data_IF_596805027362
#
_entry.id   IF_596805027362
#
_cell.length_a   1.000
_cell.length_b   1.000
_cell.length_c   1.000
_cell.angle_alpha   90.00
_cell.angle_beta   90.00
_cell.angle_gamma   90.00
#
_symmetry.space_group_name_H-M   'P 1'
#
loop_
_entity.id
_entity.type
_entity.pdbx_description
1 polymer ?
#
# COMPACT_ATOMS: atom_id res chain seq x y z
N UNK A 1 1.81 11.98 0.62
CA UNK A 1 1.11 11.92 -0.88
C UNK A 1 1.80 11.64 -1.85
N UNK A 2 1.61 10.66 -2.98
CA UNK A 2 1.99 10.34 -3.93
C UNK A 2 2.57 11.69 -5.14
N UNK A 3 3.26 12.14 -5.71
CA UNK A 3 3.38 13.43 -6.72
C UNK A 3 3.47 12.90 -8.06
N UNK A 4 2.98 12.87 -8.94
CA UNK A 4 3.05 12.28 -9.92
C UNK A 4 4.42 12.78 -10.94
N UNK A 5 5.43 12.11 -11.35
CA UNK A 5 6.62 12.11 -12.11
C UNK A 5 6.29 12.48 -13.22
N UNK A 6 5.09 12.82 -13.87
CA UNK A 6 5.42 13.97 -15.26
C UNK A 6 4.56 14.90 -15.44
N UNK A 7 3.84 15.17 -14.41
CA UNK A 7 2.90 16.63 -14.08
C UNK A 7 3.44 17.68 -13.24
N UNK A 8 4.35 16.51 -12.10
CA UNK A 8 4.27 17.53 -10.79
C UNK A 8 3.35 17.40 -10.02
N UNK A 9 2.48 16.99 -10.37
CA UNK A 9 0.91 17.33 -9.26
C UNK A 9 0.57 16.48 -8.44
N UNK A 10 0.26 16.98 -7.14
CA UNK A 10 0.09 15.72 -5.97
C UNK A 10 -1.07 15.28 -6.07
N UNK A 11 -1.58 14.04 -5.79
CA UNK A 11 -2.66 13.16 -5.71
C UNK A 11 -3.32 13.28 -4.15
N UNK A 12 -4.77 13.62 -3.93
CA UNK A 12 -5.11 13.37 -2.69
C UNK A 12 -5.32 11.84 -2.46
N UNK A 13 -5.82 11.55 -0.69
CA UNK A 13 -6.04 10.43 -0.46
C UNK A 13 -6.98 9.66 -1.68
N UNK A 14 -8.12 10.01 -1.95
CA UNK A 14 -9.47 9.78 -2.42
C UNK A 14 -8.81 9.25 -3.92
N UNK A 15 -7.85 9.96 -4.86
CA UNK A 15 -7.37 9.84 -5.88
C UNK A 15 -6.61 8.86 -5.68
N UNK A 16 -5.58 8.81 -4.94
CA UNK A 16 -4.74 7.73 -4.89
C UNK A 16 -5.59 6.39 -4.46
N UNK A 17 -6.57 6.04 -3.94
CA UNK A 17 -7.36 5.06 -3.39
C UNK A 17 -8.17 4.64 -4.74
N UNK A 18 -8.43 5.20 -5.49
CA UNK A 18 -9.50 5.00 -6.81
C UNK A 18 -8.15 4.84 -8.11
N UNK A 19 -6.57 5.34 -7.60
CA UNK A 19 -6.14 4.92 -8.78
C UNK A 19 -5.36 3.50 -8.56
N UNK A 20 -5.64 2.95 -7.39
CA UNK A 20 -4.90 1.72 -6.84
C UNK A 20 -5.15 0.46 -7.66
N UNK A 21 -5.88 0.37 -8.52
CA UNK A 21 -6.40 -0.59 -9.42
C UNK A 21 -5.49 -0.03 -11.15
N UNK A 22 -5.68 1.18 -11.36
CA UNK A 22 -5.45 1.47 -12.52
C UNK A 22 -4.37 2.88 -12.11
N UNK A 23 -3.44 3.03 -12.33
CA UNK A 23 -1.81 3.63 -11.60
C UNK A 23 -1.95 4.55 -12.81
N UNK A 24 -3.04 5.72 -13.44
CA UNK A 24 -3.31 5.93 -13.91
C UNK A 24 -3.02 7.64 -13.36
N UNK A 25 -2.69 9.22 -14.18
CA UNK A 25 -2.88 9.92 -13.45
C UNK A 25 -3.86 10.69 -13.75
N UNK A 26 -4.79 11.17 -12.81
CA UNK A 26 -6.06 11.55 -13.20
C UNK A 26 -5.54 13.26 -13.56
N UNK A 27 -4.50 13.57 -13.57
CA UNK A 27 -4.65 15.26 -14.48
C UNK A 27 -4.04 15.14 -15.24
N UNK A 28 -3.02 14.37 -15.76
CA UNK A 28 -2.45 14.08 -16.78
C UNK A 28 -2.29 13.04 -17.69
N UNK A 29 -3.24 11.78 -17.31
CA UNK A 29 -4.10 10.41 -17.91
C UNK A 29 -2.93 9.79 -18.63
N UNK A 30 -1.44 10.12 -17.97
CA UNK A 30 -0.21 9.76 -18.03
C UNK A 30 -0.32 7.94 -16.89
N UNK A 31 -0.16 7.19 -17.76
CA UNK A 31 0.67 5.92 -16.83
C UNK A 31 1.61 5.97 -15.83
N UNK A 32 1.39 5.66 -14.69
CA UNK A 32 2.37 5.86 -13.64
C UNK A 32 2.55 4.51 -12.97
N UNK A 33 4.20 4.01 -12.80
CA UNK A 33 4.36 3.01 -12.05
C UNK A 33 4.47 3.13 -10.55
N UNK A 34 4.27 2.09 -10.18
CA UNK A 34 5.15 2.09 -8.39
C UNK A 34 6.70 1.82 -8.27
N UNK A 35 7.37 2.57 -7.28
CA UNK A 35 8.53 2.96 -7.40
C UNK A 35 9.16 1.19 -6.69
N UNK A 36 10.09 0.62 -7.32
CA UNK A 36 10.80 -0.57 -6.51
C UNK A 36 10.88 -0.36 -5.06
N UNK A 37 11.05 0.68 -4.51
CA UNK A 37 11.24 0.74 -2.97
C UNK A 37 10.00 1.19 -2.54
N UNK A 38 9.00 1.46 -2.85
CA UNK A 38 7.57 1.22 -2.27
C UNK A 38 6.83 -0.04 -2.41
N UNK A 39 6.90 -0.68 -3.41
CA UNK A 39 6.69 -2.10 -3.67
C UNK A 39 7.57 -2.91 -2.70
N UNK A 40 8.65 -2.54 -2.38
CA UNK A 40 9.24 -3.39 -1.37
C UNK A 40 8.96 -3.06 0.18
N UNK A 41 8.94 -1.77 0.45
CA UNK A 41 7.83 -1.14 1.69
C UNK A 41 6.56 -2.22 1.94
N UNK A 42 5.75 -1.84 1.12
CA UNK A 42 4.37 -2.36 0.65
C UNK A 42 3.95 -3.89 0.94
N UNK A 43 5.28 -4.48 -0.06
CA UNK A 43 5.55 -6.29 0.71
C UNK A 43 5.78 -6.54 2.16
N UNK A 44 6.58 -6.14 2.49
CA UNK A 44 7.27 -5.75 4.06
C UNK A 44 6.11 -5.52 5.40
N UNK A 45 4.85 -4.82 4.83
CA UNK A 45 4.05 -4.09 5.63
C UNK A 45 2.81 -5.08 5.31
N UNK A 46 2.71 -5.69 4.03
CA UNK A 46 1.67 -6.62 4.21
C UNK A 46 2.37 -8.31 4.86
N UNK A 47 3.66 -8.31 5.28
CA UNK A 47 3.36 -10.01 6.14
C UNK A 47 3.30 -9.44 7.24
N UNK A 48 3.06 -7.65 7.60
CA UNK A 48 2.82 -7.70 9.23
C UNK A 48 2.18 -8.56 9.65
N UNK A 49 0.72 -8.84 9.41
CA UNK A 49 -0.50 -9.96 9.62
C UNK A 49 0.16 -11.11 9.67
N UNK A 50 0.66 -11.77 9.24
CA UNK A 50 1.44 -13.24 9.16
C UNK A 50 2.46 -13.33 10.66
N UNK A 51 2.80 -12.11 11.36
CA UNK A 51 3.15 -12.33 12.93
C UNK A 51 2.44 -12.22 13.76
N UNK A 52 1.26 -11.89 13.37
CA UNK A 52 -0.19 -12.10 14.41
C UNK A 52 -0.46 -13.38 14.80
N UNK A 53 0.13 -14.80 13.66
CA UNK A 53 -0.47 -16.04 13.65
C UNK A 53 0.46 -16.81 14.86
N UNK A 54 1.79 -16.56 15.00
CA UNK A 54 2.39 -17.38 16.06
C UNK A 54 2.43 -16.73 17.55
N UNK A 55 1.76 -14.98 17.60
CA UNK A 55 1.14 -14.85 18.80
C UNK A 55 -0.08 -15.13 19.29
N UNK A 56 -0.96 -15.55 18.02
CA UNK A 56 -2.43 -16.30 18.84
C UNK A 56 -1.87 -17.65 18.94
N UNK A 57 -0.70 -18.51 18.27
CA UNK A 57 -0.50 -19.89 18.94
C UNK A 57 -0.30 -19.92 20.15
N UNK A 58 0.55 -18.77 21.30
CA UNK A 58 1.43 -18.53 22.15
C UNK A 58 0.32 -18.60 23.67
N UNK A 59 -0.23 -17.41 22.75
CA UNK A 59 -1.68 -16.55 23.47
C UNK A 59 -3.16 -17.02 23.60
N UNK A 60 -3.45 -18.43 22.76
CA UNK A 60 -4.99 -18.49 22.72
C UNK A 60 -5.69 -17.74 22.58
N UNK A 61 -5.96 -16.51 21.63
CA UNK A 61 -7.05 -15.58 21.76
C UNK A 61 -8.31 -16.38 21.52
N UNK A 62 -8.23 -17.11 21.16
CA UNK A 62 -9.46 -17.92 20.53
C UNK A 62 -10.22 -17.66 19.05
N UNK A 63 -10.99 -16.62 19.38
CA UNK A 63 -11.53 -16.34 18.06
C UNK A 63 -11.42 -14.59 18.16
N UNK A 64 -11.16 -14.21 19.66
CA UNK A 64 -11.08 -12.74 18.89
C UNK A 64 -9.47 -12.59 18.29
N UNK A 65 -9.17 -12.96 18.02
CA UNK A 65 -8.13 -12.68 17.02
C UNK A 65 -8.49 -12.47 15.58
N UNK A 66 -9.60 -12.90 15.15
CA UNK A 66 -10.35 -12.36 13.52
C UNK A 66 -10.45 -11.01 13.77
N UNK A 67 -11.11 -10.22 14.28
CA UNK A 67 -11.29 -8.86 14.45
C UNK A 67 -10.14 -8.26 14.28
N UNK A 68 -9.27 -8.87 15.04
CA UNK A 68 -7.69 -7.94 15.35
C UNK A 68 -7.03 -8.14 14.11
N UNK A 69 -7.11 -8.54 13.27
CA UNK A 69 -6.54 -9.17 11.96
C UNK A 69 -7.17 -8.57 10.99
N UNK A 70 -8.61 -8.35 10.85
CA UNK A 70 -9.19 -7.00 9.72
C UNK A 70 -9.06 -5.78 10.31
N UNK A 71 -8.83 -5.63 11.80
CA UNK A 71 -8.67 -4.07 12.43
C UNK A 71 -6.75 -3.54 11.68
N UNK A 72 -6.18 -4.48 11.25
CA UNK A 72 -4.63 -4.62 11.06
C UNK A 72 -4.63 -4.64 9.23
N UNK A 73 -5.16 -5.13 8.61
CA UNK A 73 -5.60 -5.26 7.26
C UNK A 73 -6.00 -3.67 7.17
N UNK A 74 -7.18 -3.33 7.75
CA UNK A 74 -7.81 -2.41 7.56
C UNK A 74 -6.53 -1.04 7.52
N UNK A 75 -6.17 -1.12 8.53
CA UNK A 75 -4.85 -0.02 9.04
C UNK A 75 -4.40 -0.01 7.84
N UNK A 76 -3.72 -1.02 7.48
CA UNK A 76 -2.44 -1.09 6.53
C UNK A 76 -2.71 -0.50 4.77
N UNK A 77 -4.39 -0.88 4.72
CA UNK A 77 -4.87 -0.50 3.54
C UNK A 77 -5.17 1.48 3.53
N UNK A 78 -5.55 1.80 4.54
CA UNK A 78 -5.32 3.16 4.76
C UNK A 78 -4.29 3.99 4.89
N UNK A 79 -3.13 3.47 5.22
CA UNK A 79 -1.88 3.82 5.44
C UNK A 79 -0.80 3.50 4.00
N UNK A 80 -1.18 2.74 3.12
CA UNK A 80 -1.07 2.15 1.57
C UNK A 80 -0.80 3.56 0.96
N UNK A 81 -1.78 4.32 0.47
CA UNK A 81 -1.77 5.55 0.06
C UNK A 81 -0.41 5.98 0.39
N UNK A 82 0.12 6.29 1.80
CA UNK A 82 0.55 7.43 2.21
C UNK A 82 2.29 6.92 1.68
N UNK A 83 2.83 5.66 1.97
CA UNK A 83 3.55 4.92 1.61
C UNK A 83 4.02 4.59 -0.25
N UNK A 84 3.07 5.13 -1.19
CA UNK A 84 2.91 4.83 -2.51
C UNK A 84 3.32 6.07 -3.03
N UNK A 85 5.00 5.43 -3.83
CA UNK A 85 5.69 6.39 -4.39
C UNK A 85 5.54 5.94 -6.06
N UNK A 86 5.03 6.80 -6.59
CA UNK A 86 5.53 6.88 -8.11
C UNK A 86 6.58 7.18 -8.69
N UNK A 87 6.62 6.42 -10.13
CA UNK A 87 7.75 6.26 -11.02
C UNK A 87 7.19 6.60 -12.30
N UNK A 88 7.89 6.99 -12.81
CA UNK A 88 7.63 7.52 -14.83
C UNK A 88 8.00 5.98 -15.58
N UNK A 89 8.60 5.30 -14.71
CA UNK A 89 8.88 3.60 -15.78
C UNK A 89 8.89 2.97 -14.60
N UNK A 90 8.72 1.68 -15.22
CA UNK A 90 8.46 0.02 -14.42
C UNK A 90 9.39 0.16 -13.67
N UNK A 91 10.36 0.02 -12.94
CA UNK A 91 11.38 0.06 -11.87
C UNK A 91 11.59 -1.14 -11.53
N UNK A 92 12.86 -2.28 -12.37
CA UNK A 92 13.03 -3.26 -12.37
C UNK A 92 13.07 -3.74 -10.44
N UNK A 93 12.78 -4.79 -9.88
CA UNK A 93 12.91 -5.18 -8.74
C UNK A 93 14.48 -6.07 -8.14
N UNK A 94 15.22 -5.80 -9.35
CA UNK A 94 16.14 -6.97 -8.97
C UNK A 94 17.57 -5.50 -9.95
#
# INVERSE_FOLDING_TARGET
MPTCQNCGKEWTWKQTVKSVFKLHCPYCGKKQYETASSRRRGGMVALLPLLVLPANAVMDFGWAFIPALVVIACVIFIIYPFLLKLSNEEEPLW
#
